data_IF_431986345225
#
_entry.id   IF_431986345225
#
_cell.length_a   1.000
_cell.length_b   1.000
_cell.length_c   1.000
_cell.angle_alpha   90.00
_cell.angle_beta   90.00
_cell.angle_gamma   90.00
#
_symmetry.space_group_name_H-M   'P 1'
#
loop_
_entity.id
_entity.type
_entity.pdbx_description
1 polymer ?
#
# COMPACT_ATOMS: atom_id res chain seq x y z
N UNK A 1 -43.63 2.56 -21.14
CA UNK A 1 -42.14 2.70 -21.40
C UNK A 1 -41.94 2.83 -19.88
N UNK A 2 -41.43 1.67 -19.99
CA UNK A 2 -40.35 0.90 -18.92
C UNK A 2 -39.29 2.15 -18.43
N UNK A 3 -39.69 3.57 -16.89
CA UNK A 3 -38.42 3.90 -16.54
C UNK A 3 -37.26 3.07 -15.85
N UNK A 4 -36.66 2.46 -16.68
CA UNK A 4 -35.21 1.88 -16.02
C UNK A 4 -34.72 3.30 -15.40
N UNK A 5 -34.88 3.39 -13.55
CA UNK A 5 -34.49 4.32 -13.00
C UNK A 5 -32.56 4.02 -13.00
N UNK A 6 -32.26 5.51 -13.60
CA UNK A 6 -30.93 5.52 -13.69
C UNK A 6 -30.18 4.77 -12.19
N UNK A 7 -29.18 3.99 -11.71
CA UNK A 7 -28.70 3.68 -10.56
C UNK A 7 -28.38 4.91 -9.49
N UNK A 8 -29.25 4.65 -8.77
CA UNK A 8 -28.91 6.02 -7.68
C UNK A 8 -27.30 5.88 -7.19
N UNK A 9 -26.73 7.26 -7.74
CA UNK A 9 -25.71 7.55 -7.37
C UNK A 9 -24.50 6.74 -6.77
N UNK A 10 -23.38 6.31 -7.92
CA UNK A 10 -22.34 5.56 -7.43
C UNK A 10 -21.49 6.21 -6.11
N UNK A 11 -22.13 4.99 -5.28
CA UNK A 11 -21.87 4.85 -4.03
C UNK A 11 -20.10 5.19 -3.35
N UNK A 12 -19.54 6.01 -3.18
CA UNK A 12 -17.52 5.75 -3.14
C UNK A 12 -17.81 5.34 -1.41
N UNK A 13 -17.82 3.89 -1.03
CA UNK A 13 -18.15 3.19 0.03
C UNK A 13 -16.45 2.50 0.55
N UNK A 14 -15.91 2.47 1.59
CA UNK A 14 -15.24 0.93 1.91
C UNK A 14 -15.98 0.08 1.68
N UNK A 15 -14.72 -0.64 0.88
CA UNK A 15 -14.57 -2.39 0.29
C UNK A 15 -14.63 -3.37 1.25
N UNK A 16 -14.06 -2.72 2.86
CA UNK A 16 -13.71 -3.69 3.91
C UNK A 16 -15.32 -3.82 4.07
N UNK A 17 -15.85 -5.18 3.77
CA UNK A 17 -17.11 -5.82 4.54
C UNK A 17 -17.42 -5.24 5.71
N UNK A 18 -15.94 -5.42 6.93
CA UNK A 18 -16.44 -5.30 7.84
C UNK A 18 -16.33 -4.16 8.66
N UNK A 19 -16.31 -2.78 7.80
CA UNK A 19 -16.57 -1.27 7.78
C UNK A 19 -18.41 -0.83 7.27
N UNK A 20 -18.48 -0.33 8.53
CA UNK A 20 -20.11 -0.10 8.77
C UNK A 20 -19.78 1.86 8.73
N UNK A 21 -18.90 2.26 8.51
CA UNK A 21 -18.66 3.65 8.27
C UNK A 21 -18.61 4.32 7.07
N UNK A 22 -19.90 5.22 6.57
CA UNK A 22 -20.02 5.84 5.46
C UNK A 22 -20.31 7.09 5.53
N UNK A 23 -19.40 7.83 6.74
CA UNK A 23 -19.30 9.02 7.24
C UNK A 23 -17.91 9.68 6.56
N UNK A 24 -17.21 8.89 6.40
CA UNK A 24 -15.72 9.53 6.45
C UNK A 24 -14.96 9.20 5.23
N UNK A 25 -15.72 9.83 4.24
CA UNK A 25 -14.96 9.88 2.88
C UNK A 25 -13.79 10.25 2.62
N UNK A 26 -13.37 11.31 4.12
CA UNK A 26 -12.14 12.08 3.56
C UNK A 26 -10.86 11.13 3.91
N UNK A 27 -11.04 10.12 4.40
CA UNK A 27 -9.71 8.91 4.97
C UNK A 27 -9.70 7.89 3.69
N UNK A 28 -10.32 7.61 2.74
CA UNK A 28 -10.78 6.78 1.95
C UNK A 28 -9.27 6.43 0.67
N UNK A 29 -8.98 5.94 0.68
CA UNK A 29 -8.07 5.47 -0.71
C UNK A 29 -8.34 5.02 -1.88
N UNK A 30 -8.23 5.11 -2.77
CA UNK A 30 -9.04 4.37 -3.97
C UNK A 30 -8.06 3.81 -4.81
N UNK A 31 -8.03 2.22 -4.59
CA UNK A 31 -6.83 1.84 -5.79
C UNK A 31 -6.63 2.12 -6.84
N UNK A 32 -6.00 2.32 -7.49
CA UNK A 32 -5.86 2.80 -9.10
C UNK A 32 -5.84 1.68 -10.25
N UNK A 33 -5.72 0.52 -9.73
CA UNK A 33 -5.75 -0.80 -10.09
C UNK A 33 -7.60 -0.88 -10.28
N UNK A 34 -7.78 -1.68 -9.24
CA UNK A 34 -9.24 -1.97 -9.34
C UNK A 34 -10.55 -0.97 -8.79
N UNK A 35 -10.50 0.33 -8.95
CA UNK A 35 -11.15 1.16 -8.03
C UNK A 35 -11.98 0.99 -6.92
N UNK A 36 -11.68 0.01 -6.17
CA UNK A 36 -12.23 -0.22 -4.95
C UNK A 36 -11.08 0.99 -3.72
N UNK A 37 -12.44 1.33 -3.22
CA UNK A 37 -12.20 2.25 -1.85
C UNK A 37 -11.71 1.41 -0.58
N UNK A 38 -11.18 1.92 0.67
CA UNK A 38 -10.86 1.52 1.32
C UNK A 38 -10.10 2.42 2.52
N UNK A 39 -10.83 2.53 3.75
CA UNK A 39 -10.04 3.74 4.66
C UNK A 39 -8.98 3.24 5.02
N UNK A 40 -7.59 4.06 5.21
CA UNK A 40 -6.68 3.59 5.46
C UNK A 40 -6.64 2.39 6.62
N UNK A 41 -7.28 3.03 8.11
CA UNK A 41 -7.39 1.95 9.05
C UNK A 41 -8.11 0.74 8.74
N UNK A 42 -9.14 0.43 7.94
CA UNK A 42 -9.45 -0.73 7.54
C UNK A 42 -8.96 -1.63 5.88
N UNK A 43 -7.36 -1.13 5.71
CA UNK A 43 -6.55 -2.33 5.17
C UNK A 43 -6.23 -3.16 5.97
N UNK A 44 -5.79 -4.26 5.53
CA UNK A 44 -4.57 -5.24 6.41
C UNK A 44 -3.56 -5.63 5.34
N UNK A 45 -2.29 -5.45 6.26
CA UNK A 45 -2.21 -4.07 7.32
C UNK A 45 -2.95 -2.95 7.33
N UNK A 46 -3.20 -1.83 8.16
CA UNK A 46 -3.43 -0.85 8.30
C UNK A 46 -2.32 0.62 7.23
N UNK A 47 -2.93 1.64 6.94
CA UNK A 47 -1.66 2.32 6.45
C UNK A 47 -2.30 3.81 6.84
N UNK A 48 -0.77 4.70 6.70
CA UNK A 48 -1.07 5.88 7.54
C UNK A 48 -1.75 6.70 5.74
N UNK A 49 -3.02 7.40 6.10
CA UNK A 49 -3.62 8.15 4.66
C UNK A 49 -2.63 8.82 4.27
N UNK A 50 -2.10 9.96 5.02
CA UNK A 50 -1.40 10.82 4.96
C UNK A 50 0.05 10.85 4.03
N UNK A 51 0.13 9.00 4.44
CA UNK A 51 1.42 9.26 3.38
C UNK A 51 1.04 7.92 2.04
N UNK A 52 0.15 7.21 2.18
CA UNK A 52 -0.61 6.33 0.56
C UNK A 52 -1.04 7.16 -0.14
N UNK A 53 -1.91 8.43 0.35
CA UNK A 53 -2.31 9.26 -0.75
C UNK A 53 -1.61 9.85 -1.17
N UNK A 54 -0.30 9.95 -1.12
CA UNK A 54 0.74 11.15 -1.51
C UNK A 54 0.98 10.70 -2.85
N UNK A 55 0.74 9.19 -3.61
CA UNK A 55 1.06 8.16 -4.46
C UNK A 55 0.26 7.61 -5.14
N UNK A 56 -0.06 7.04 -6.42
CA UNK A 56 -0.75 6.26 -6.96
C UNK A 56 -0.95 4.67 -6.01
N UNK A 57 -1.62 4.84 -5.33
CA UNK A 57 -1.65 3.70 -4.14
C UNK A 57 -2.91 2.54 -4.67
N UNK A 58 -1.97 1.34 -4.42
CA UNK A 58 -2.81 0.11 -5.32
C UNK A 58 -2.80 -0.61 -3.76
N UNK A 59 -4.52 -1.46 -3.22
CA UNK A 59 -4.82 -2.31 -2.53
C UNK A 59 -4.04 -3.36 -2.50
N UNK A 60 -3.68 -4.29 -1.39
CA UNK A 60 -2.72 -5.25 -1.32
C UNK A 60 -3.36 -6.56 -2.19
N UNK A 61 -4.85 -6.62 -2.93
CA UNK A 61 -4.70 -7.60 -4.13
C UNK A 61 -3.95 -7.23 -5.29
N UNK A 62 -3.84 -5.98 -5.42
CA UNK A 62 -3.45 -5.14 -6.64
C UNK A 62 -1.65 -4.46 -6.79
N UNK A 63 -1.19 -4.74 -5.73
CA UNK A 63 0.27 -4.54 -5.45
C UNK A 63 1.14 -5.23 -6.17
N UNK A 64 1.68 -4.23 -7.55
CA UNK A 64 2.55 -4.46 -8.05
C UNK A 64 4.00 -3.87 -7.72
N UNK A 65 5.22 -4.18 -8.67
CA UNK A 65 6.28 -4.01 -7.97
C UNK A 65 6.57 -2.65 -8.43
N UNK A 66 6.99 -1.91 -7.93
CA UNK A 66 6.94 -0.50 -7.89
C UNK A 66 8.27 -0.38 -9.13
N UNK A 67 9.03 -0.77 -9.36
CA UNK A 67 10.46 -0.96 -9.82
C UNK A 67 10.22 -1.45 -11.72
N UNK A 68 9.73 -2.49 -11.43
CA UNK A 68 9.09 -3.05 -12.78
C UNK A 68 8.11 -3.07 -13.27
N UNK A 69 7.18 -2.71 -12.72
CA UNK A 69 5.66 -2.12 -12.49
C UNK A 69 4.79 -3.50 -12.88
N UNK A 70 5.21 -4.71 -12.48
CA UNK A 70 4.71 -5.95 -13.12
C UNK A 70 4.33 -6.59 -11.51
N UNK A 71 3.09 -7.01 -11.16
CA UNK A 71 2.31 -8.33 -10.19
C UNK A 71 3.00 -9.16 -10.55
N UNK A 72 3.41 -10.18 -9.56
CA UNK A 72 3.57 -11.54 -9.19
C UNK A 72 3.42 -11.86 -10.81
N UNK A 73 4.34 -12.26 -11.22
CA UNK A 73 4.35 -12.76 -12.68
C UNK A 73 4.45 -14.24 -12.41
N UNK A 74 4.29 -14.80 -11.04
CA UNK A 74 3.80 -16.44 -11.21
C UNK A 74 3.42 -16.50 -9.75
N UNK A 75 3.23 -17.61 -9.48
CA UNK A 75 2.55 -18.15 -8.19
C UNK A 75 3.68 -17.93 -7.01
N UNK A 76 4.99 -17.87 -7.03
CA UNK A 76 5.97 -18.43 -6.51
C UNK A 76 6.92 -15.97 -6.31
N UNK A 77 6.58 -15.58 -6.32
CA UNK A 77 7.18 -14.19 -6.36
C UNK A 77 6.58 -13.29 -5.18
N UNK A 78 7.63 -13.75 -3.70
CA UNK A 78 7.41 -12.86 -2.87
C UNK A 78 7.22 -11.00 -3.08
N UNK A 79 6.29 -10.02 -2.92
CA UNK A 79 6.72 -8.66 -2.85
C UNK A 79 7.20 -8.20 -1.53
N UNK A 80 8.05 -7.61 -1.16
CA UNK A 80 8.45 -6.94 -0.14
C UNK A 80 7.55 -5.19 0.05
N UNK A 81 6.65 -5.38 1.13
CA UNK A 81 5.77 -3.82 1.34
C UNK A 81 6.45 -2.83 2.11
N UNK A 82 6.81 -1.86 1.53
CA UNK A 82 7.31 -0.87 2.65
C UNK A 82 6.23 -0.60 3.55
N UNK A 83 7.36 -0.56 4.93
CA UNK A 83 6.45 -0.44 6.33
C UNK A 83 6.63 1.62 6.51
N UNK A 84 7.06 1.91 5.46
CA UNK A 84 7.01 3.39 5.47
C UNK A 84 5.78 4.20 4.62
N UNK A 85 5.70 3.48 3.46
CA UNK A 85 5.04 4.06 2.18
C UNK A 85 3.99 2.85 1.79
N UNK A 86 4.24 2.06 2.02
CA UNK A 86 3.47 0.78 1.28
C UNK A 86 3.51 0.70 -0.37
N UNK A 87 4.48 1.28 -0.73
CA UNK A 87 4.95 0.22 -1.98
C UNK A 87 5.99 -1.29 -2.02
N UNK A 88 5.41 -1.68 -2.68
CA UNK A 88 5.78 -2.85 -3.30
C UNK A 88 7.21 -3.23 -3.93
N UNK A 89 8.08 -4.21 -4.01
CA UNK A 89 8.72 -4.57 -4.45
C UNK A 89 9.20 -6.01 -4.45
N UNK A 90 9.59 -6.39 -5.88
CA UNK A 90 9.97 -7.86 -5.61
C UNK A 90 11.40 -8.11 -4.97
N UNK A 91 11.99 -9.12 -4.17
CA UNK A 91 13.07 -9.04 -3.32
C UNK A 91 14.13 -8.89 -4.20
N UNK A 92 13.88 -9.52 -5.37
CA UNK A 92 15.48 -8.96 -6.67
C UNK A 92 15.23 -7.52 -7.20
N UNK A 93 14.10 -7.42 -7.04
CA UNK A 93 13.94 -5.68 -7.80
C UNK A 93 14.41 -4.77 -7.11
N UNK A 94 14.81 -4.63 -5.37
CA UNK A 94 15.09 -4.31 -4.49
C UNK A 94 16.43 -3.37 -4.67
N UNK A 95 17.12 -2.51 -4.27
CA UNK A 95 18.70 -2.03 -4.51
C UNK A 95 19.32 -3.32 -4.17
N UNK A 96 19.16 -4.16 -3.26
CA UNK A 96 20.16 -4.99 -2.21
C UNK A 96 19.69 -6.32 -2.34
N UNK A 97 19.01 -6.52 -3.54
CA UNK A 97 18.39 -7.80 -3.85
C UNK A 97 18.28 -8.88 -3.28
N UNK A 98 17.42 -8.70 -2.45
CA UNK A 98 17.11 -9.62 -1.12
C UNK A 98 17.11 -11.13 -1.54
N UNK A 99 17.58 -12.49 -1.43
CA UNK A 99 17.00 -13.82 -1.49
C UNK A 99 16.07 -14.04 -0.33
N UNK A 100 16.10 -14.01 1.00
CA UNK A 100 15.29 -13.88 1.78
C UNK A 100 14.24 -12.80 2.16
N UNK A 101 12.88 -13.08 2.83
CA UNK A 101 12.14 -12.23 3.10
C UNK A 101 12.64 -11.23 4.70
N UNK A 102 13.74 -10.00 4.56
CA UNK A 102 13.88 -9.10 5.72
C UNK A 102 13.21 -9.59 7.13
N UNK A 103 13.98 -9.47 8.36
CA UNK A 103 13.50 -9.77 9.72
C UNK A 103 13.10 -8.35 9.91
N UNK A 104 11.85 -8.31 10.65
CA UNK A 104 11.52 -7.34 11.26
C UNK A 104 10.89 -6.16 10.18
N UNK A 105 10.66 -4.75 10.48
CA UNK A 105 10.78 -3.81 9.31
C UNK A 105 11.33 -3.47 7.91
N UNK A 106 11.14 -3.42 7.22
CA UNK A 106 11.77 -3.41 6.03
C UNK A 106 11.08 -2.11 5.19
N UNK A 107 12.14 -0.82 4.55
CA UNK A 107 12.07 0.67 4.35
C UNK A 107 12.79 0.29 2.73
N UNK A 108 12.02 0.86 1.61
CA UNK A 108 12.80 0.81 0.28
C UNK A 108 13.51 1.98 0.33
N UNK A 109 14.30 2.13 -0.82
CA UNK A 109 15.55 3.09 -0.96
C UNK A 109 14.99 4.38 -0.76
N UNK A 110 13.72 5.10 -1.28
CA UNK A 110 12.97 6.04 -0.76
C UNK A 110 12.66 6.53 0.44
N UNK A 111 12.91 5.33 1.51
CA UNK A 111 12.04 5.72 2.84
C UNK A 111 13.59 5.73 4.14
N UNK A 112 14.60 4.44 3.50
CA UNK A 112 15.47 4.15 3.90
C UNK A 112 16.84 5.22 4.13
N UNK A 113 16.23 6.50 3.56
CA UNK A 113 16.96 7.60 3.69
C UNK A 113 16.97 9.38 3.70
N UNK A 114 17.09 10.02 4.24
CA UNK A 114 16.54 11.44 4.12
C UNK A 114 16.90 12.28 3.19
N UNK A 115 16.86 12.25 1.54
CA UNK A 115 17.11 12.89 0.49
C UNK A 115 17.69 14.75 1.04
N UNK A 116 17.45 15.05 2.43
CA UNK A 116 18.11 16.50 2.56
C UNK A 116 18.39 16.44 3.44
N UNK A 117 19.46 15.52 4.08
CA UNK A 117 20.55 15.11 4.98
C UNK A 117 21.59 14.69 4.59
N UNK A 118 21.20 13.15 3.53
CA UNK A 118 21.86 12.06 3.66
C UNK A 118 21.86 11.03 4.80
N UNK A 119 21.48 11.50 6.03
CA UNK A 119 21.15 9.96 7.24
C UNK A 119 20.18 8.89 6.40
N UNK A 120 20.56 7.79 6.81
CA UNK A 120 20.14 6.68 6.41
C UNK A 120 19.44 5.92 7.73
N UNK A 121 18.49 5.05 7.79
CA UNK A 121 18.09 4.44 8.90
C UNK A 121 19.30 3.40 9.26
N UNK A 122 19.89 3.51 10.30
CA UNK A 122 20.86 2.25 10.59
C UNK A 122 19.75 0.71 10.97
N UNK A 123 20.31 -0.43 10.68
CA UNK A 123 19.52 -1.78 10.71
C UNK A 123 18.76 -2.05 11.96
N UNK A 124 19.66 -1.33 13.05
CA UNK A 124 19.07 -0.94 14.63
C UNK A 124 17.99 -0.53 14.61
N UNK A 125 17.45 0.85 13.66
CA UNK A 125 16.33 1.38 13.32
C UNK A 125 15.09 0.81 13.01
N UNK A 126 15.74 -0.03 12.12
CA UNK A 126 14.68 -0.82 11.30
C UNK A 126 14.06 -2.15 12.36
N UNK A 127 14.62 -2.17 13.14
CA UNK A 127 13.94 -3.19 14.37
C UNK A 127 13.27 -2.82 15.72
N UNK A 128 12.68 -1.15 15.97
CA UNK A 128 12.38 -0.88 16.67
C UNK A 128 10.69 -1.15 17.17
N UNK A 129 10.65 -2.28 17.79
CA UNK A 129 9.13 -2.53 18.80
C UNK A 129 8.46 -1.11 19.03
N UNK A 130 7.60 -0.54 18.61
CA UNK A 130 7.03 -0.11 19.72
C UNK A 130 6.35 -0.47 20.82
N UNK A 131 6.87 -0.39 22.12
CA UNK A 131 6.09 -0.95 22.93
C UNK A 131 4.88 -0.54 23.41
#
# INVERSE_FOLDING_TARGET
MDKRSLPDRLEITCYNRMCKELSNLRELLICIRCRKCFHAKCCDPPVIYSIAARYPWECNKCKACFSCSKSLENEDTTLLICDACDRAYHMGCTKEHYEEVPRGKWYCDFCSGCGRCGRHLSEDESNVRLL
#
